data_IF_457380452004
#
_entry.id   IF_457380452004
#
_cell.length_a   1.000
_cell.length_b   1.000
_cell.length_c   1.000
_cell.angle_alpha   90.00
_cell.angle_beta   90.00
_cell.angle_gamma   90.00
#
_symmetry.space_group_name_H-M   'P 1'
#
loop_
_entity.id
_entity.type
_entity.pdbx_description
1 polymer ?
#
# COMPACT_ATOMS: atom_id res chain seq x y z
N UNK A 1 -4.30 0.24 10.11
CA UNK A 1 -3.15 -0.40 9.84
C UNK A 1 -2.30 -0.35 11.67
N UNK A 2 -1.44 -1.12 12.06
CA UNK A 2 -1.10 -0.62 13.34
C UNK A 2 0.37 0.56 13.03
N UNK A 3 0.82 0.70 12.10
CA UNK A 3 2.28 1.19 11.75
C UNK A 3 2.09 2.72 12.12
N UNK A 4 1.04 3.23 11.53
CA UNK A 4 0.63 4.41 11.51
C UNK A 4 0.88 5.07 13.24
N UNK A 5 0.21 4.47 13.94
CA UNK A 5 0.06 4.47 15.20
C UNK A 5 2.03 4.83 16.13
N UNK A 6 2.57 4.73 15.49
CA UNK A 6 4.22 4.09 15.89
C UNK A 6 4.82 5.75 14.87
N UNK A 7 4.81 5.57 13.30
CA UNK A 7 5.07 6.34 12.41
C UNK A 7 4.96 7.80 12.19
N UNK A 8 3.59 7.80 12.48
CA UNK A 8 2.75 9.62 12.99
C UNK A 8 3.87 10.15 13.95
N UNK A 9 3.86 9.78 15.57
CA UNK A 9 4.59 10.51 16.75
C UNK A 9 6.30 10.58 15.83
N UNK A 10 6.94 9.74 15.41
CA UNK A 10 8.24 9.10 14.98
C UNK A 10 8.62 10.49 13.91
N UNK A 11 7.63 10.68 12.88
CA UNK A 11 7.78 11.88 12.11
C UNK A 11 7.90 12.81 13.07
N UNK A 12 6.76 13.08 13.90
CA UNK A 12 6.50 14.58 13.94
C UNK A 12 7.27 14.52 14.97
N UNK A 13 8.60 13.84 15.63
CA UNK A 13 9.61 14.60 16.68
C UNK A 13 10.55 14.64 15.92
N UNK A 14 10.65 14.34 14.39
CA UNK A 14 12.05 14.81 13.73
C UNK A 14 11.29 16.39 12.88
N UNK A 15 10.30 16.83 13.64
CA UNK A 15 9.63 18.33 12.97
C UNK A 15 8.74 18.22 11.78
N UNK A 16 8.29 17.17 10.92
CA UNK A 16 7.55 17.20 10.15
C UNK A 16 6.38 16.92 10.71
N UNK A 17 4.75 17.50 9.57
CA UNK A 17 3.80 17.61 9.53
C UNK A 17 3.21 16.35 8.97
N UNK A 18 2.38 15.44 9.57
CA UNK A 18 1.97 14.80 9.57
C UNK A 18 0.47 14.56 8.77
N UNK A 19 -0.28 14.37 7.35
CA UNK A 19 -1.04 14.06 6.96
C UNK A 19 -1.35 13.01 7.19
N UNK A 20 -2.51 11.93 7.48
CA UNK A 20 -2.93 10.89 7.26
C UNK A 20 -3.92 11.12 6.42
N UNK A 21 -4.19 9.68 5.33
CA UNK A 21 -5.41 9.32 4.70
C UNK A 21 -5.95 8.11 5.20
N UNK A 22 -7.28 7.61 4.88
CA UNK A 22 -7.82 6.69 5.28
C UNK A 22 -8.44 6.21 3.56
N UNK A 23 -7.35 5.09 3.61
CA UNK A 23 -7.67 4.69 2.26
C UNK A 23 -9.14 3.16 1.65
N UNK A 24 -9.88 4.26 2.06
CA UNK A 24 -11.36 3.58 1.35
C UNK A 24 -12.43 4.07 0.34
N UNK A 25 -11.51 4.65 -0.67
CA UNK A 25 -11.81 5.77 -1.97
C UNK A 25 -11.88 6.89 -1.81
N UNK A 26 -12.64 7.30 -0.65
CA UNK A 26 -12.24 9.31 -0.86
C UNK A 26 -11.06 9.59 -0.19
N UNK A 27 -9.98 8.86 0.34
CA UNK A 27 -8.72 9.35 1.22
C UNK A 27 -7.95 8.76 0.10
N UNK A 28 -7.87 7.67 -0.01
CA UNK A 28 -7.17 8.29 -1.53
C UNK A 28 -7.41 9.06 -2.51
N UNK A 29 -8.73 9.55 -2.73
CA UNK A 29 -8.80 10.74 -4.21
C UNK A 29 -8.05 11.88 -3.33
N UNK A 30 -8.20 12.44 -2.03
CA UNK A 30 -7.77 13.29 -1.38
C UNK A 30 -6.29 13.37 -1.59
N UNK A 31 -5.82 12.44 -0.79
CA UNK A 31 -4.18 11.97 -0.90
C UNK A 31 -3.96 12.12 -2.76
N UNK A 32 -4.39 11.74 -3.70
CA UNK A 32 -4.14 11.66 -4.75
C UNK A 32 -3.75 13.48 -5.50
N UNK A 33 -5.00 13.92 -5.18
CA UNK A 33 -5.44 15.11 -5.67
C UNK A 33 -4.12 16.34 -4.77
N UNK A 34 -3.87 16.36 -3.83
CA UNK A 34 -2.98 16.88 -2.95
C UNK A 34 -1.23 16.56 -3.26
N UNK A 35 -1.18 15.12 -3.74
CA UNK A 35 0.06 14.85 -4.27
C UNK A 35 0.22 15.70 -6.06
N UNK A 36 -0.94 15.57 -6.91
CA UNK A 36 -0.64 15.85 -7.84
C UNK A 36 -0.17 17.67 -7.53
N UNK A 37 -0.95 18.45 -6.13
CA UNK A 37 -0.65 19.77 -6.24
C UNK A 37 1.11 19.93 -5.81
N UNK A 38 1.58 19.14 -5.45
CA UNK A 38 2.84 19.01 -4.76
C UNK A 38 3.03 19.51 -3.17
N UNK A 39 1.79 19.20 -2.50
CA UNK A 39 1.63 19.14 -1.14
C UNK A 39 2.68 18.88 -0.07
N UNK A 40 3.30 18.01 -0.21
CA UNK A 40 4.13 16.83 0.49
C UNK A 40 5.30 16.77 -0.19
N UNK A 41 6.59 16.68 0.90
CA UNK A 41 7.82 16.82 0.65
C UNK A 41 8.22 14.94 0.58
N UNK A 42 7.42 14.00 1.37
CA UNK A 42 7.69 12.37 0.76
C UNK A 42 6.33 11.83 0.92
N UNK A 43 5.77 10.89 0.61
CA UNK A 43 4.56 10.00 0.61
C UNK A 43 4.88 8.95 1.21
N UNK A 44 4.65 8.54 1.85
CA UNK A 44 4.28 6.61 3.24
C UNK A 44 3.28 6.31 2.69
N UNK A 45 2.98 5.30 0.98
CA UNK A 45 2.22 4.80 0.70
C UNK A 45 2.44 3.36 1.62
N UNK A 46 1.43 3.03 2.43
CA UNK A 46 1.27 1.83 3.01
C UNK A 46 -0.02 0.89 2.99
N UNK A 47 -0.49 1.37 2.32
CA UNK A 47 -2.22 0.68 1.98
C UNK A 47 -2.59 0.79 1.00
N UNK A 48 -2.09 -0.22 0.22
CA UNK A 48 -2.70 -0.08 -1.18
C UNK A 48 -4.08 -1.17 -1.83
N UNK A 49 -4.50 -1.04 -1.00
CA UNK A 49 -6.84 -1.70 -1.21
C UNK A 49 -7.02 -1.29 -1.73
N UNK A 50 -6.98 0.25 -1.78
CA UNK A 50 -7.88 1.10 -2.94
C UNK A 50 -7.34 0.78 -4.37
N UNK A 51 -6.17 0.52 -4.72
CA UNK A 51 -5.36 -0.35 -5.77
C UNK A 51 -5.71 -1.30 -6.39
N UNK A 52 -5.75 -2.45 -5.72
CA UNK A 52 -6.14 -3.66 -5.77
C UNK A 52 -7.60 -4.13 -6.17
N UNK A 53 -8.56 -3.02 -5.27
CA UNK A 53 -9.87 -2.33 -5.68
C UNK A 53 -10.38 -2.21 -7.23
N UNK A 54 -9.14 -1.08 -7.63
CA UNK A 54 -9.57 -0.38 -8.55
C UNK A 54 -9.29 -1.28 -9.70
N UNK A 55 -8.25 -2.36 -9.71
CA UNK A 55 -7.79 -3.59 -10.49
C UNK A 55 -9.04 -4.52 -10.75
N UNK A 56 -9.68 -4.73 -9.47
CA UNK A 56 -10.84 -5.88 -9.63
C UNK A 56 -12.15 -5.23 -9.65
N UNK A 57 -12.05 -3.92 -10.12
CA UNK A 57 -13.33 -3.02 -11.25
C UNK A 57 -14.15 -2.76 -9.34
N UNK A 58 -13.93 -2.74 -8.26
CA UNK A 58 -14.95 -2.40 -7.39
C UNK A 58 -14.79 -1.02 -7.23
N UNK A 59 -16.20 -0.60 -6.70
CA UNK A 59 -16.16 0.84 -6.25
C UNK A 59 -16.11 1.44 -5.54
N UNK A 60 -15.28 0.80 -4.60
CA UNK A 60 -14.43 1.24 -3.14
C UNK A 60 -13.18 1.43 -3.62
N UNK A 61 -13.03 2.11 -4.93
CA UNK A 61 -11.54 2.60 -5.18
C UNK A 61 -11.44 4.51 -5.32
N UNK A 62 -10.17 4.56 -5.31
CA UNK A 62 -9.79 5.90 -5.10
C UNK A 62 -9.45 5.93 -6.78
N UNK A 63 -10.19 5.82 -7.99
CA UNK A 63 -10.14 5.93 -8.92
C UNK A 63 -8.41 6.04 -9.92
N UNK A 64 -8.04 5.75 -11.42
CA UNK A 64 -7.55 5.63 -12.21
C UNK A 64 -6.31 6.59 -11.27
N UNK A 65 -5.98 7.64 -10.66
CA UNK A 65 -4.76 8.11 -10.55
C UNK A 65 -4.39 7.35 -9.03
N UNK A 66 -4.76 6.39 -8.49
CA UNK A 66 -4.15 5.87 -7.60
C UNK A 66 -3.15 5.36 -7.71
N UNK A 67 -1.74 5.80 -6.80
CA UNK A 67 -0.56 5.10 -6.89
C UNK A 67 0.60 5.84 -7.99
N UNK A 68 -0.25 7.62 -8.55
CA UNK A 68 0.60 8.12 -9.61
C UNK A 68 1.24 9.27 -9.16
N UNK A 69 0.11 10.21 -8.70
CA UNK A 69 0.28 11.38 -8.50
C UNK A 69 1.82 11.77 -7.98
N UNK A 70 2.25 11.28 -6.83
CA UNK A 70 3.40 11.42 -6.23
C UNK A 70 4.58 10.85 -6.96
N UNK A 71 5.03 9.89 -7.56
CA UNK A 71 5.71 9.59 -8.73
C UNK A 71 5.49 10.51 -9.78
N UNK A 72 4.57 10.99 -10.47
CA UNK A 72 4.61 11.46 -11.76
C UNK A 72 4.87 13.08 -11.68
N UNK A 73 5.13 13.71 -10.27
CA UNK A 73 5.68 14.58 -10.12
C UNK A 73 7.02 14.93 -9.35
N UNK A 74 7.23 13.42 -8.96
CA UNK A 74 8.87 13.39 -8.48
C UNK A 74 9.10 13.41 -7.11
N UNK A 75 7.79 13.33 -6.56
CA UNK A 75 7.86 13.44 -4.70
C UNK A 75 8.39 11.81 -4.21
N UNK A 76 9.27 12.34 -3.41
CA UNK A 76 10.05 10.99 -2.76
C UNK A 76 9.03 9.95 -2.05
N UNK A 77 9.05 8.41 -2.46
CA UNK A 77 7.61 7.66 -1.73
C UNK A 77 8.47 6.42 -1.70
N UNK A 78 7.90 6.37 -0.29
CA UNK A 78 8.01 4.61 0.24
C UNK A 78 6.74 3.72 -0.19
N UNK A 79 6.88 3.00 -0.61
CA UNK A 79 5.22 2.18 -0.95
C UNK A 79 5.70 0.90 -0.01
N UNK A 80 4.51 0.34 0.56
CA UNK A 80 4.46 -1.64 0.65
C UNK A 80 2.90 -1.66 0.52
N UNK A 81 3.00 -3.16 -0.09
CA UNK A 81 1.80 -3.86 -0.34
C UNK A 81 0.70 -3.65 0.80
N UNK A 82 0.58 -2.85 1.26
CA UNK A 82 -0.64 -3.15 2.71
C UNK A 82 -1.93 -3.58 2.21
N UNK A 83 -2.57 -4.37 2.52
CA UNK A 83 -4.06 -5.03 2.06
C UNK A 83 -4.61 -4.80 0.73
N UNK A 84 -3.40 -5.09 -0.64
CA UNK A 84 -3.69 -5.09 -1.73
C UNK A 84 -4.22 -6.31 -1.97
N UNK A 85 -4.32 -7.64 -1.35
CA UNK A 85 -4.73 -8.48 -1.55
C UNK A 85 -6.25 -8.92 -0.89
N UNK A 86 -6.58 -7.53 -0.56
CA UNK A 86 -8.19 -7.04 -0.32
C UNK A 86 -8.81 -6.85 -1.04
N UNK A 87 -10.26 -7.68 -1.70
CA UNK A 87 -10.71 -6.85 -2.85
C UNK A 87 -12.04 -6.51 -1.91
N UNK A 88 -13.31 -5.32 -2.28
CA UNK A 88 -14.21 -4.74 -0.97
C UNK A 88 -14.93 -4.67 -1.69
N UNK A 89 -16.35 -4.87 -1.66
CA UNK A 89 -17.36 -4.50 -2.29
C UNK A 89 -18.27 -3.93 -1.52
N UNK A 90 -19.01 -2.42 -1.85
CA UNK A 90 -19.74 -1.75 -1.12
C UNK A 90 -21.15 -3.03 -1.15
N UNK A 91 -22.03 -2.75 0.17
CA UNK A 91 -22.91 -3.28 0.87
C UNK A 91 -24.40 -3.30 -0.32
N UNK A 92 -23.92 -2.19 -1.34
CA UNK A 92 -25.37 -2.68 -2.37
C UNK A 92 -24.62 -2.49 -3.91
N UNK A 93 -23.56 -2.76 -3.82
CA UNK A 93 -23.02 -3.28 -5.02
C UNK A 93 -23.08 -4.85 -5.33
N UNK A 94 -23.47 -5.60 -6.97
CA UNK A 94 -23.59 -6.57 -6.96
C UNK A 94 -22.51 -7.24 -7.11
N UNK A 95 -22.52 -8.39 -6.60
CA UNK A 95 -20.62 -8.70 -5.93
C UNK A 95 -20.23 -9.91 -7.56
N UNK A 96 -19.40 -9.65 -8.49
CA UNK A 96 -19.06 -10.00 -9.92
C UNK A 96 -19.08 -11.37 -9.91
N UNK A 97 -19.38 -11.95 -10.61
CA UNK A 97 -19.53 -13.56 -10.71
C UNK A 97 -18.18 -14.28 -9.86
N UNK A 98 -17.16 -13.68 -10.41
CA UNK A 98 -15.54 -14.16 -10.32
C UNK A 98 -16.03 -14.55 -8.47
N UNK A 99 -16.30 -13.66 -7.93
CA UNK A 99 -16.30 -13.77 -6.49
C UNK A 99 -17.60 -14.12 -5.50
N UNK A 100 -18.22 -14.55 -6.49
CA UNK A 100 -19.66 -14.66 -5.83
C UNK A 100 -19.52 -16.31 -4.79
N UNK A 101 -18.50 -17.13 -5.10
CA UNK A 101 -18.34 -18.08 -4.04
C UNK A 101 -17.32 -18.31 -2.98
N UNK A 102 -16.67 -17.28 -2.95
CA UNK A 102 -15.72 -17.16 -2.29
C UNK A 102 -15.99 -16.40 -0.44
N UNK A 103 -15.49 -16.78 0.50
CA UNK A 103 -15.87 -16.00 2.07
C UNK A 103 -15.53 -14.75 1.81
N UNK A 104 -16.06 -13.68 2.15
CA UNK A 104 -16.61 -12.96 2.33
C UNK A 104 -16.11 -12.67 3.98
N UNK A 105 -15.45 -11.51 4.45
CA UNK A 105 -15.38 -11.02 5.96
C UNK A 105 -16.29 -9.66 5.84
N UNK A 106 -17.41 -9.37 6.75
CA UNK A 106 -17.98 -8.60 6.99
C UNK A 106 -17.41 -7.30 7.51
N UNK A 107 -16.66 -6.57 7.03
CA UNK A 107 -15.64 -5.42 8.07
C UNK A 107 -16.99 -4.49 8.74
N UNK A 108 -17.63 -4.22 7.76
CA UNK A 108 -18.75 -3.41 8.32
C UNK A 108 -20.56 -3.28 7.32
N UNK A 109 -21.68 -2.98 7.59
CA UNK A 109 -22.62 -3.11 7.45
C UNK A 109 -22.56 -2.37 5.78
N UNK A 110 -21.36 -1.71 5.39
CA UNK A 110 -21.01 -1.08 4.68
C UNK A 110 -20.20 -1.69 3.44
N UNK A 111 -19.48 -2.63 4.01
CA UNK A 111 -18.24 -2.89 2.96
C UNK A 111 -17.95 -4.76 3.39
N UNK A 112 -17.70 -5.50 2.51
CA UNK A 112 -17.36 -7.03 2.75
C UNK A 112 -16.26 -6.90 2.05
N UNK A 113 -15.39 -7.75 2.20
CA UNK A 113 -13.97 -7.96 1.96
C UNK A 113 -14.09 -9.48 1.72
N UNK A 114 -13.01 -9.70 0.96
CA UNK A 114 -13.13 -10.84 0.54
C UNK A 114 -11.39 -11.07 -0.30
N UNK A 115 -10.30 -12.01 0.11
CA UNK A 115 -9.09 -12.47 0.09
C UNK A 115 -8.81 -12.68 -1.91
N UNK A 116 -8.08 -11.80 -2.21
CA UNK A 116 -7.80 -12.57 -3.86
C UNK A 116 -7.08 -14.06 -4.01
N UNK A 117 -6.99 -14.90 -4.93
CA UNK A 117 -6.44 -15.84 -5.06
C UNK A 117 -4.77 -15.63 -5.60
N UNK A 118 -3.79 -16.78 -5.77
CA UNK A 118 -2.45 -16.61 -6.21
C UNK A 118 -2.15 -16.11 -7.17
N UNK A 119 -2.81 -16.37 -7.81
CA UNK A 119 -3.04 -16.03 -9.69
C UNK A 119 -2.95 -14.13 -10.16
N UNK A 120 -4.52 -13.76 -8.90
CA UNK A 120 -4.84 -12.34 -9.01
C UNK A 120 -3.61 -11.59 -7.84
N UNK A 121 -3.50 -12.34 -6.81
CA UNK A 121 -2.03 -11.54 -6.09
C UNK A 121 -0.47 -11.59 -7.51
N UNK A 122 -0.40 -12.15 -8.09
CA UNK A 122 0.62 -12.20 -9.21
C UNK A 122 0.64 -11.01 -9.97
N UNK A 123 -0.86 -11.52 -10.49
CA UNK A 123 -1.20 -9.76 -11.83
C UNK A 123 -0.97 -8.57 -10.52
N UNK A 124 -1.52 -8.17 -9.78
CA UNK A 124 -1.22 -7.52 -8.66
C UNK A 124 0.15 -6.79 -8.45
N UNK A 125 0.91 -7.80 -8.37
CA UNK A 125 2.24 -7.57 -8.36
C UNK A 125 3.31 -6.71 -9.39
N UNK A 126 2.50 -7.44 -10.66
CA UNK A 126 2.84 -7.12 -11.69
C UNK A 126 2.07 -5.58 -12.53
N UNK A 127 1.06 -5.54 -12.12
CA UNK A 127 0.85 -3.95 -12.26
C UNK A 127 1.20 -2.66 -11.32
N UNK A 128 1.48 -3.18 -9.79
CA UNK A 128 2.13 -2.69 -8.59
C UNK A 128 3.38 -2.60 -9.50
N UNK A 129 4.33 -2.87 -10.03
CA UNK A 129 5.74 -2.93 -10.57
C UNK A 129 5.39 -1.47 -11.99
N UNK A 130 4.91 -1.88 -12.65
CA UNK A 130 4.88 -1.29 -14.06
C UNK A 130 4.19 0.43 -13.19
N UNK A 131 3.39 0.30 -12.17
CA UNK A 131 2.74 2.02 -12.24
C UNK A 131 4.36 2.25 -11.05
N UNK A 132 4.98 1.57 -10.72
CA UNK A 132 5.75 2.37 -9.94
C UNK A 132 6.87 2.69 -11.05
N UNK A 133 7.53 1.90 -11.44
CA UNK A 133 8.27 1.75 -13.36
C UNK A 133 8.08 3.39 -13.55
N UNK A 134 6.83 3.76 -13.67
CA UNK A 134 6.60 4.93 -13.96
C UNK A 134 6.65 6.31 -13.62
N UNK A 135 7.05 6.28 -11.98
CA UNK A 135 7.77 7.31 -11.17
C UNK A 135 8.93 8.13 -11.56
N UNK A 136 8.92 9.31 -11.49
CA UNK A 136 10.25 9.86 -11.78
C UNK A 136 11.34 10.04 -10.33
N UNK A 137 10.80 10.10 -9.30
CA UNK A 137 11.53 10.44 -8.07
C UNK A 137 11.95 8.98 -7.87
N UNK A 138 12.23 9.87 -6.51
CA UNK A 138 13.21 8.18 -5.36
C UNK A 138 11.82 7.28 -5.12
N UNK A 139 11.82 6.16 -5.38
CA UNK A 139 10.89 5.15 -4.79
C UNK A 139 11.47 4.28 -4.47
N UNK A 140 10.95 4.06 -2.98
CA UNK A 140 11.46 3.08 -2.62
C UNK A 140 10.65 1.92 -2.16
N UNK A 141 10.59 1.16 -2.47
CA UNK A 141 9.21 -0.34 -1.96
C UNK A 141 9.71 -1.50 -0.92
N UNK A 142 8.97 -1.51 0.68
CA UNK A 142 9.16 -2.20 1.36
C UNK A 142 8.12 -3.20 1.42
N UNK A 143 8.34 -4.85 1.69
CA UNK A 143 8.10 -5.82 1.24
C UNK A 143 8.38 -6.88 2.29
N UNK A 144 7.18 -6.56 3.26
CA UNK A 144 7.12 -7.24 4.62
C UNK A 144 6.76 -8.83 4.59
N UNK A 145 7.41 -9.38 5.04
CA UNK A 145 7.33 -10.99 4.60
C UNK A 145 6.42 -11.73 5.84
N UNK A 146 5.92 -11.59 6.49
CA UNK A 146 5.18 -11.76 7.62
C UNK A 146 3.56 -11.45 7.81
N UNK A 147 3.41 -11.00 6.38
CA UNK A 147 1.74 -10.13 6.54
C UNK A 147 1.68 -8.99 5.89
N UNK A 148 0.29 -8.67 5.47
CA UNK A 148 0.03 -7.31 4.66
C UNK A 148 -0.74 -6.90 4.99
N UNK A 149 -2.21 -7.40 5.86
CA UNK A 149 -3.29 -6.96 5.91
C UNK A 149 -3.08 -7.18 8.07
N UNK A 150 -4.63 -6.74 8.12
CA UNK A 150 -4.92 -7.24 10.19
C UNK A 150 -5.07 -7.79 10.18
N UNK A 151 -5.82 -9.08 8.89
CA UNK A 151 -6.47 -10.55 9.22
C UNK A 151 -5.77 -11.61 8.57
N UNK A 152 -4.49 -11.33 8.61
CA UNK A 152 -4.05 -12.49 7.30
C UNK A 152 -2.64 -13.14 8.28
N UNK A 153 -2.53 -12.89 10.00
CA UNK A 153 -2.20 -13.68 10.90
C UNK A 153 -2.36 -14.97 11.06
N UNK A 154 -1.26 -15.95 11.47
CA UNK A 154 -2.00 -17.30 12.07
C UNK A 154 -3.00 -17.54 12.53
N UNK A 155 -4.00 -17.69 12.75
CA UNK A 155 -5.63 -18.05 13.13
C UNK A 155 -6.56 -17.05 13.03
N UNK A 156 -6.23 -15.78 11.97
CA UNK A 156 -7.24 -15.06 11.47
C UNK A 156 -8.02 -15.93 10.04
N UNK A 157 -9.54 -14.92 9.85
CA UNK A 157 -9.76 -15.67 8.65
C UNK A 157 -9.21 -14.94 7.51
N UNK A 158 -8.03 -14.12 7.18
CA UNK A 158 -7.43 -14.18 5.74
C UNK A 158 -6.04 -14.50 5.91
N UNK A 159 -5.58 -15.89 6.56
CA UNK A 159 -4.40 -16.05 6.77
C UNK A 159 -4.30 -17.03 5.73
N UNK A 160 -3.67 -16.56 4.56
CA UNK A 160 -3.36 -17.44 3.44
C UNK A 160 -1.91 -17.44 3.04
N UNK A 161 -0.95 -18.01 3.37
CA UNK A 161 0.37 -18.17 3.23
C UNK A 161 1.10 -18.52 1.86
N UNK A 162 0.24 -19.29 1.39
CA UNK A 162 0.63 -19.50 -0.54
C UNK A 162 -0.07 -18.13 -1.10
N UNK A 163 -1.04 -17.81 -0.84
CA UNK A 163 -0.92 -16.19 -1.60
C UNK A 163 -0.03 -15.37 -1.22
N UNK A 164 0.40 -15.12 0.23
CA UNK A 164 1.57 -14.14 0.09
C UNK A 164 2.80 -14.61 -0.11
N UNK A 165 3.01 -15.94 -0.43
CA UNK A 165 4.20 -15.93 -0.86
C UNK A 165 4.61 -16.08 -2.59
N UNK A 166 3.17 -16.16 -2.80
CA UNK A 166 3.14 -15.87 -4.34
C UNK A 166 3.07 -14.07 -5.25
N UNK A 167 2.43 -13.56 -3.97
CA UNK A 167 2.49 -12.42 -3.95
C UNK A 167 4.46 -11.91 -3.74
N UNK A 168 4.91 -12.38 -3.06
CA UNK A 168 6.37 -12.22 -2.59
C UNK A 168 7.65 -12.68 -3.95
N UNK A 169 6.99 -13.83 -4.19
CA UNK A 169 7.70 -14.47 -5.26
C UNK A 169 7.29 -13.53 -6.57
N UNK A 170 5.98 -13.18 -7.06
CA UNK A 170 6.38 -12.15 -8.41
C UNK A 170 6.95 -11.05 -7.77
N UNK A 171 6.86 -10.24 -6.96
CA UNK A 171 7.53 -8.84 -6.61
C UNK A 171 9.25 -9.40 -6.97
N UNK A 172 9.30 -10.39 -6.41
CA UNK A 172 10.93 -10.11 -6.57
C UNK A 172 11.57 -10.56 -7.98
N UNK A 173 10.61 -11.32 -8.89
CA UNK A 173 10.36 -11.47 -10.36
C UNK A 173 10.41 -10.42 -11.32
N UNK A 174 9.66 -9.76 -11.06
CA UNK A 174 9.16 -8.47 -12.05
C UNK A 174 9.53 -7.18 -11.22
N UNK A 175 9.75 -6.73 -10.22
CA UNK A 175 10.27 -5.13 -9.71
C UNK A 175 11.06 -4.99 -10.45
N UNK A 176 10.77 -3.83 -11.19
CA UNK A 176 12.36 -2.95 -11.49
C UNK A 176 13.52 -2.93 -11.23
N UNK A 177 14.96 -3.10 -11.43
CA UNK A 177 15.99 -3.01 -10.94
C UNK A 177 16.28 -1.52 -9.84
N UNK A 178 15.76 -0.68 -10.92
CA UNK A 178 15.91 0.86 -10.33
C UNK A 178 15.18 0.84 -9.04
N UNK A 179 13.89 0.54 -8.63
CA UNK A 179 13.02 0.55 -7.82
C UNK A 179 13.94 -0.30 -6.81
N UNK A 180 14.54 0.70 -5.78
CA UNK A 180 14.71 -0.05 -4.78
C UNK A 180 14.09 -0.77 -3.54
N UNK A 181 14.14 -2.09 -3.60
CA UNK A 181 13.27 -2.93 -2.81
C UNK A 181 13.86 -3.50 -0.87
N UNK A 182 13.13 -3.21 -0.45
CA UNK A 182 13.67 -3.95 1.00
C UNK A 182 13.18 -4.83 2.03
N UNK A 183 13.29 -5.93 2.03
CA UNK A 183 12.37 -6.93 2.26
C UNK A 183 12.53 -7.00 3.82
N UNK A 184 11.46 -7.08 4.45
CA UNK A 184 11.27 -7.17 6.39
C UNK A 184 10.81 -8.28 6.73
N UNK A 185 11.78 -8.90 7.33
CA UNK A 185 11.28 -10.17 8.55
C UNK A 185 10.48 -9.87 9.22
N UNK A 186 9.57 -9.42 9.01
CA UNK A 186 8.26 -8.90 9.62
C UNK A 186 6.45 -8.65 8.83
N UNK A 187 6.17 -8.70 10.03
CA UNK A 187 4.51 -8.06 9.32
C UNK A 187 4.32 -6.80 9.30
N UNK A 188 3.49 -6.16 8.20
CA UNK A 188 3.52 -4.43 8.35
C UNK A 188 2.87 -4.01 9.28
N UNK A 189 2.21 -4.37 10.44
CA UNK A 189 1.90 -4.08 11.49
C UNK A 189 2.71 -4.24 12.87
N UNK A 190 3.82 -4.70 12.28
CA UNK A 190 5.00 -4.95 13.78
C UNK A 190 5.68 -3.32 13.62
N UNK A 191 6.91 -3.56 14.89
CA UNK A 191 7.38 -2.53 14.71
C UNK A 191 8.73 -2.28 14.17
N UNK A 192 9.29 -3.68 13.46
CA UNK A 192 10.62 -3.73 12.75
C UNK A 192 9.86 -3.32 11.41
N UNK A 193 8.83 -3.19 11.19
CA UNK A 193 8.01 -2.70 9.37
C UNK A 193 8.84 -1.17 9.89
N UNK A 194 8.06 -0.18 10.92
CA UNK A 194 7.79 1.21 11.36
C UNK A 194 9.30 1.44 11.21
N UNK A 195 10.24 0.98 11.91
CA UNK A 195 11.52 1.17 12.14
C UNK A 195 12.37 1.09 10.10
N UNK A 196 11.91 0.30 9.81
CA UNK A 196 12.56 0.12 8.43
C UNK A 196 12.13 1.03 7.56
N UNK A 197 10.94 2.12 7.71
CA UNK A 197 10.45 2.69 7.12
C UNK A 197 10.79 4.28 7.37
N UNK A 198 11.65 3.83 8.73
CA UNK A 198 12.21 5.38 9.34
C UNK A 198 13.64 5.14 9.05
N UNK A 199 14.42 4.30 8.67
CA UNK A 199 15.56 3.93 8.13
C UNK A 199 15.79 4.43 6.77
N UNK A 200 14.68 4.41 5.40
CA UNK A 200 14.98 4.76 4.59
C UNK A 200 14.72 6.08 4.45
N UNK A 201 13.62 6.66 5.27
CA UNK A 201 13.42 8.29 5.66
C UNK A 201 14.19 8.97 6.06
N UNK A 202 15.01 8.40 6.72
CA UNK A 202 16.07 9.21 7.88
C UNK A 202 17.14 9.13 7.06
N UNK A 203 17.33 8.13 5.98
CA UNK A 203 18.58 8.11 4.98
C UNK A 203 18.10 9.65 4.08
N UNK A 204 16.92 8.99 3.61
CA UNK A 204 16.63 10.33 2.73
C UNK A 204 16.41 12.17 2.82
N UNK A 205 16.40 11.86 4.06
CA UNK A 205 16.68 13.49 5.15
C UNK A 205 18.22 13.54 4.72
N UNK A 206 19.03 12.57 5.59
CA UNK A 206 20.87 12.77 5.02
C UNK A 206 21.14 13.16 3.76
N UNK A 207 20.53 12.41 2.61
CA UNK A 207 20.58 12.49 1.20
C UNK A 207 20.56 14.14 0.63
N UNK A 208 19.08 14.22 1.16
CA UNK A 208 18.61 15.96 0.66
C UNK A 208 17.78 15.64 0.04
N UNK A 209 16.94 14.48 -0.09
CA UNK A 209 16.16 14.06 -0.93
C UNK A 209 14.62 14.15 -0.32
N UNK A 210 14.58 14.15 0.65
CA UNK A 210 13.52 15.25 1.55
C UNK A 210 13.86 16.23 2.22
N UNK A 211 13.38 16.84 1.88
CA UNK A 211 13.67 18.55 2.35
C UNK A 211 12.63 18.92 3.62
N UNK A 212 12.76 19.56 4.30
CA UNK A 212 12.10 20.34 5.39
C UNK A 212 11.24 21.05 3.86
N UNK A 213 9.47 21.71 4.28
CA UNK A 213 9.56 22.84 3.74
C UNK A 213 9.85 23.85 4.36
N UNK A 214 10.23 24.77 3.66
CA UNK A 214 10.24 25.88 4.40
C UNK A 214 8.82 26.83 4.88
#
# INVERSE_FOLDING_TARGET
LSYMKLLKPALEDRGYEVAVFHSTGMGGMAFESLAREGAFCCVMDFCLQEFGNLLAGSLVSSGPDRLQNAGRLGTPQIVAPGAIDLVDFAGWQEIPAQYADRPFHEHNRLIKSSVFNPQERRQWANALADRLEAAKGPTHFLLPLGGIEAWDKEGEEAHDPEGLAAFIDEVRTVFPGRIETTEVSAHINDKAFADAALVVFDRWVEEGIVTRGG
#
